data_IF_840926264410
#
_entry.id   IF_840926264410
#
_cell.length_a   1.000
_cell.length_b   1.000
_cell.length_c   1.000
_cell.angle_alpha   90.00
_cell.angle_beta   90.00
_cell.angle_gamma   90.00
#
_symmetry.space_group_name_H-M   'P 1'
#
loop_
_entity.id
_entity.type
_entity.pdbx_description
1 polymer ?
#
# COMPACT_ATOMS: atom_id res chain seq x y z
N UNK A 1 40.88 32.02 42.10
CA UNK A 1 41.85 33.22 40.64
C UNK A 1 42.20 31.61 40.12
N UNK A 2 42.00 31.46 39.15
CA UNK A 2 40.91 31.67 37.70
C UNK A 2 39.40 30.37 38.10
N UNK A 3 38.49 31.28 37.48
CA UNK A 3 37.39 30.60 37.38
C UNK A 3 37.14 30.23 35.75
N UNK A 4 36.95 29.81 34.83
CA UNK A 4 36.76 29.51 33.28
C UNK A 4 35.63 28.42 33.34
N UNK A 5 34.24 28.57 33.61
CA UNK A 5 33.20 28.27 32.98
C UNK A 5 32.87 27.11 31.99
N UNK A 6 32.17 26.43 32.23
CA UNK A 6 31.72 25.25 31.43
C UNK A 6 31.08 25.68 30.55
N UNK A 7 30.34 25.42 29.31
CA UNK A 7 29.42 25.71 27.89
C UNK A 7 28.90 23.98 27.54
N UNK A 8 27.83 23.88 27.99
CA UNK A 8 26.89 22.66 27.57
C UNK A 8 26.26 22.90 26.42
N UNK A 9 26.47 22.08 25.57
CA UNK A 9 25.65 22.04 24.48
C UNK A 9 24.27 21.44 24.67
N UNK A 10 23.42 22.08 24.52
CA UNK A 10 21.84 21.05 24.62
C UNK A 10 21.35 21.10 23.59
N UNK A 11 21.46 19.69 22.59
CA UNK A 11 20.72 19.06 21.39
C UNK A 11 19.48 19.54 22.12
N UNK A 12 18.71 19.95 20.44
CA UNK A 12 17.33 20.17 20.29
C UNK A 12 16.83 18.99 19.90
N UNK A 13 16.14 18.07 20.97
CA UNK A 13 15.24 16.95 20.27
C UNK A 13 14.09 17.72 19.98
N UNK A 14 13.47 17.85 18.89
CA UNK A 14 12.62 18.48 18.04
C UNK A 14 11.79 16.84 18.72
N UNK A 15 10.86 17.21 19.36
CA UNK A 15 9.65 16.08 20.29
C UNK A 15 8.76 15.74 18.86
N UNK A 16 8.78 14.74 18.10
CA UNK A 16 8.38 14.38 16.95
C UNK A 16 6.57 13.81 17.68
N UNK A 17 5.65 14.36 17.36
CA UNK A 17 4.46 14.73 18.04
C UNK A 17 4.27 13.46 17.57
N UNK A 18 4.00 12.29 18.20
CA UNK A 18 3.71 10.23 17.95
C UNK A 18 1.94 10.40 17.58
N UNK A 19 1.68 10.53 16.10
CA UNK A 19 0.65 10.33 14.94
C UNK A 19 0.19 9.12 16.09
N UNK A 20 -0.82 9.37 16.56
CA UNK A 20 -1.72 8.13 17.13
C UNK A 20 -2.95 7.98 15.92
N UNK A 21 -3.29 6.97 16.18
CA UNK A 21 -4.53 6.33 15.15
C UNK A 21 -5.09 5.16 15.89
N UNK A 22 -6.50 4.75 16.25
CA UNK A 22 -7.39 4.37 16.52
C UNK A 22 -7.15 2.86 16.08
N UNK A 23 -6.85 2.63 14.83
CA UNK A 23 -6.55 1.50 13.90
C UNK A 23 -5.18 1.12 14.47
N UNK A 24 -4.21 1.98 14.13
CA UNK A 24 -3.13 1.81 14.25
C UNK A 24 -2.64 0.81 15.94
N UNK A 25 -3.47 1.89 16.85
CA UNK A 25 -3.25 1.34 17.96
C UNK A 25 -3.35 0.16 18.69
N UNK A 26 -5.01 -0.32 18.33
CA UNK A 26 -5.46 -1.38 17.98
C UNK A 26 -4.58 -2.94 17.33
N UNK A 27 -4.08 -2.77 16.45
CA UNK A 27 -2.81 -3.56 15.89
C UNK A 27 -1.88 -3.70 16.40
N UNK A 28 -0.85 -2.29 17.33
CA UNK A 28 -0.34 -2.54 18.49
C UNK A 28 -0.46 -3.40 19.60
N UNK A 29 -2.03 -3.31 19.86
CA UNK A 29 -2.36 -4.04 20.94
C UNK A 29 -2.60 -5.87 20.59
N UNK A 30 -2.43 -6.27 19.69
CA UNK A 30 -2.58 -7.32 19.09
C UNK A 30 -1.18 -7.95 18.54
N UNK A 31 0.11 -7.22 18.97
CA UNK A 31 1.59 -7.45 18.36
C UNK A 31 1.64 -7.60 16.51
N UNK A 32 0.98 -6.60 16.04
CA UNK A 32 0.76 -7.12 14.70
C UNK A 32 2.22 -5.50 14.14
N UNK A 33 2.92 -6.63 13.53
CA UNK A 33 3.93 -5.17 13.07
C UNK A 33 3.77 -4.79 11.63
N UNK A 34 3.23 -3.12 12.26
CA UNK A 34 3.26 -2.36 10.99
C UNK A 34 3.70 -0.21 11.37
N UNK A 35 3.88 0.17 10.16
CA UNK A 35 4.22 1.81 10.98
C UNK A 35 3.18 2.20 10.79
N UNK A 36 2.54 3.58 11.11
CA UNK A 36 1.69 4.47 11.02
C UNK A 36 2.77 5.80 10.27
N UNK A 37 2.13 5.59 8.89
CA UNK A 37 2.96 6.84 8.11
C UNK A 37 2.43 8.21 8.03
N UNK A 38 1.22 8.23 8.86
CA UNK A 38 0.54 9.23 9.07
C UNK A 38 -1.22 9.24 8.53
N UNK A 39 -1.66 10.46 8.24
CA UNK A 39 -2.71 10.72 7.89
C UNK A 39 -3.10 11.33 6.51
N UNK A 40 -3.85 10.59 5.66
CA UNK A 40 -4.59 11.35 4.23
C UNK A 40 -5.23 12.52 4.75
N UNK A 41 -5.64 13.56 3.51
CA UNK A 41 -6.28 14.79 2.93
C UNK A 41 -7.61 14.04 3.73
N UNK A 42 -8.04 13.36 4.17
CA UNK A 42 -9.38 12.97 5.01
C UNK A 42 -9.18 12.40 6.11
N UNK A 43 -8.30 12.44 6.72
CA UNK A 43 -8.06 12.07 8.20
C UNK A 43 -8.36 10.56 7.98
N UNK A 44 -8.00 9.46 7.25
CA UNK A 44 -7.82 8.17 7.36
C UNK A 44 -6.34 7.62 7.64
N UNK A 45 -6.06 6.81 8.52
CA UNK A 45 -4.86 6.26 8.57
C UNK A 45 -4.26 5.78 7.45
N UNK A 46 -2.76 5.99 7.42
CA UNK A 46 -1.84 5.22 6.27
C UNK A 46 -0.92 4.32 7.39
N UNK A 47 -0.89 3.08 6.66
CA UNK A 47 -0.29 2.37 7.86
C UNK A 47 0.36 1.19 6.59
N UNK A 48 1.89 1.61 7.24
CA UNK A 48 2.82 0.68 6.05
C UNK A 48 3.14 -0.81 6.75
N UNK A 49 2.95 -1.93 6.02
CA UNK A 49 2.80 -3.12 6.32
C UNK A 49 4.10 -3.55 5.54
N UNK A 50 4.38 -4.61 6.23
CA UNK A 50 6.02 -5.35 4.90
C UNK A 50 5.22 -6.90 4.29
N UNK A 51 5.54 -7.02 3.56
CA UNK A 51 4.88 -8.46 2.46
C UNK A 51 4.53 -9.46 3.70
N UNK A 52 5.19 -9.78 4.36
CA UNK A 52 5.26 -11.01 5.29
C UNK A 52 4.34 -11.03 6.63
N UNK A 53 3.54 -9.56 6.15
CA UNK A 53 2.65 -9.33 7.82
C UNK A 53 1.08 -8.72 6.98
N UNK A 54 1.51 -8.45 6.08
CA UNK A 54 0.09 -8.46 4.80
C UNK A 54 -1.18 -9.36 5.24
N UNK A 55 -1.26 -10.76 5.06
CA UNK A 55 -2.39 -11.94 5.69
C UNK A 55 -2.61 -11.42 7.01
N UNK A 56 -1.27 -11.20 8.00
CA UNK A 56 -1.60 -11.14 9.49
C UNK A 56 -2.91 -9.93 9.92
N UNK A 57 -2.02 -8.69 9.14
CA UNK A 57 -2.83 -7.42 9.52
C UNK A 57 -4.24 -7.54 8.56
N UNK A 58 -4.64 -8.17 7.42
CA UNK A 58 -5.87 -7.93 6.95
C UNK A 58 -6.77 -8.76 7.58
N UNK A 59 -6.28 -9.99 8.22
CA UNK A 59 -7.01 -10.74 8.43
C UNK A 59 -7.34 -10.10 10.28
N UNK A 60 -6.82 -9.43 10.94
CA UNK A 60 -7.34 -8.80 12.00
C UNK A 60 -8.02 -7.92 11.88
N UNK A 61 -7.53 -6.86 10.69
CA UNK A 61 -8.55 -5.61 10.40
C UNK A 61 -10.32 -6.27 10.19
N UNK A 62 -10.29 -7.29 9.21
CA UNK A 62 -11.52 -7.93 8.53
C UNK A 62 -12.19 -8.40 9.75
N UNK A 63 -11.74 -9.20 11.18
CA UNK A 63 -12.12 -9.97 12.19
C UNK A 63 -12.59 -8.00 13.32
N UNK A 64 -12.02 -7.38 12.87
CA UNK A 64 -12.49 -6.01 13.87
C UNK A 64 -13.16 -5.35 12.58
N UNK A 65 -13.89 -5.96 11.85
CA UNK A 65 -15.51 -5.79 10.69
C UNK A 65 -14.81 -4.88 9.94
N UNK A 66 -13.62 -4.77 9.49
CA UNK A 66 -13.09 -4.05 8.12
C UNK A 66 -13.99 -5.32 6.68
N UNK A 67 -15.21 -5.01 6.78
CA UNK A 67 -15.95 -5.91 5.87
C UNK A 67 -15.58 -5.43 4.19
N UNK A 68 -15.29 -4.44 4.08
CA UNK A 68 -15.59 -3.75 2.51
C UNK A 68 -13.99 -3.66 2.08
N UNK A 69 -13.21 -4.33 1.59
CA UNK A 69 -12.12 -3.30 0.96
C UNK A 69 -12.74 -2.23 -0.72
N UNK A 70 -12.56 -1.49 -0.55
CA UNK A 70 -13.31 -0.09 -1.46
C UNK A 70 -12.15 0.09 -2.40
N UNK A 71 -10.89 0.13 -2.32
CA UNK A 71 -9.81 0.02 -3.66
C UNK A 71 -8.48 -0.54 -3.16
N UNK A 72 -8.43 -1.62 -3.94
CA UNK A 72 -6.61 -2.27 -4.00
C UNK A 72 -6.13 -1.91 -5.31
N UNK A 73 -5.34 -0.84 -5.09
CA UNK A 73 -4.67 -0.25 -6.33
C UNK A 73 -2.91 -0.66 -6.18
N UNK A 74 -2.05 -0.65 -7.64
CA UNK A 74 -0.49 -0.82 -7.61
C UNK A 74 -0.34 0.70 -7.34
N UNK A 75 0.65 1.32 -7.52
CA UNK A 75 1.67 2.64 -7.13
C UNK A 75 3.11 2.45 -7.74
N UNK A 76 3.37 3.61 -7.90
CA UNK A 76 5.05 3.47 -8.64
C UNK A 76 5.50 4.94 -7.93
N UNK A 77 6.35 4.43 -6.79
CA UNK A 77 6.88 5.60 -6.43
C UNK A 77 8.24 7.03 -7.14
N UNK A 78 8.19 5.87 -8.07
CA UNK A 78 9.03 6.57 -9.60
C UNK A 78 10.05 5.22 -9.71
N UNK A 79 10.98 6.45 -10.87
CA UNK A 79 12.01 5.27 -11.39
C UNK A 79 13.22 4.79 -11.02
N UNK A 80 13.50 3.61 -10.55
CA UNK A 80 14.64 3.16 -9.91
C UNK A 80 13.86 2.83 -8.43
N UNK A 81 12.85 3.45 -7.69
CA UNK A 81 12.17 3.57 -6.75
C UNK A 81 11.26 2.17 -6.61
N UNK A 82 10.56 1.88 -5.23
CA UNK A 82 9.78 0.74 -4.96
C UNK A 82 8.94 0.99 -5.78
N UNK A 83 8.13 -0.32 -5.93
CA UNK A 83 6.63 -0.56 -6.80
C UNK A 83 6.23 -0.06 -5.00
N UNK A 84 4.64 -0.36 -5.30
CA UNK A 84 3.45 -0.33 -4.19
C UNK A 84 2.35 -0.92 -4.08
N UNK A 85 1.86 -1.76 -2.89
CA UNK A 85 0.29 -2.07 -3.58
C UNK A 85 -0.40 -1.28 -2.47
N UNK A 86 -1.41 -0.88 -2.52
CA UNK A 86 -2.24 0.18 -1.51
C UNK A 86 -3.55 -0.87 -1.45
N UNK A 87 -4.08 -0.99 -0.15
CA UNK A 87 -5.58 -1.74 0.68
C UNK A 87 -5.84 -0.57 0.49
N UNK A 88 -7.49 0.24 0.23
CA UNK A 88 -8.23 1.28 0.96
C UNK A 88 -9.60 0.29 1.59
N UNK A 89 -9.61 0.02 2.98
CA UNK A 89 -10.68 -0.94 3.86
C UNK A 89 -11.42 0.30 4.24
N UNK A 90 -12.84 0.05 4.49
CA UNK A 90 -13.72 0.40 4.97
C UNK A 90 -14.82 -0.45 5.94
N UNK A 91 -15.37 -0.17 7.44
CA UNK A 91 -16.13 -0.53 8.23
C UNK A 91 -17.29 -0.41 7.36
N UNK A 92 -18.35 -1.10 6.99
CA UNK A 92 -19.39 -1.16 5.91
C UNK A 92 -20.36 -1.44 6.84
N UNK A 93 -21.72 -0.29 7.75
CA UNK A 93 -22.50 -0.96 8.12
C UNK A 93 -24.16 -0.03 7.82
N UNK A 94 -25.67 -0.65 7.80
CA UNK A 94 -26.06 -0.07 7.06
C UNK A 94 -26.65 1.32 7.12
N UNK A 95 -26.17 2.46 8.03
CA UNK A 95 -26.11 3.38 8.02
C UNK A 95 -25.17 4.15 8.57
N UNK A 96 -23.99 3.91 8.04
CA UNK A 96 -22.66 4.53 8.45
C UNK A 96 -22.90 5.87 7.79
N UNK A 97 -22.67 6.96 8.50
CA UNK A 97 -22.24 8.14 8.56
C UNK A 97 -20.77 8.32 8.78
N UNK A 98 -19.51 8.42 7.58
CA UNK A 98 -18.16 8.24 7.84
C UNK A 98 -17.76 7.27 8.29
N UNK A 99 -18.22 6.02 8.09
CA UNK A 99 -17.34 4.97 8.53
C UNK A 99 -15.73 4.62 9.33
N UNK A 100 -15.43 4.37 9.48
CA UNK A 100 -13.96 4.16 10.22
C UNK A 100 -13.41 3.44 8.72
N UNK A 101 -11.94 4.00 8.25
CA UNK A 101 -11.27 3.81 7.17
C UNK A 101 -10.03 3.76 7.45
N UNK A 102 -9.13 2.80 6.57
CA UNK A 102 -7.82 2.56 6.89
C UNK A 102 -7.05 2.42 5.29
N UNK A 103 -6.07 2.78 5.18
CA UNK A 103 -5.26 2.24 4.46
C UNK A 103 -3.60 1.78 4.29
N UNK A 104 -3.29 0.50 3.64
CA UNK A 104 -2.21 -0.46 4.08
C UNK A 104 -1.98 -0.16 3.06
N UNK A 105 -0.51 0.21 3.14
CA UNK A 105 0.68 0.28 2.03
C UNK A 105 1.64 -0.52 2.10
N UNK A 106 1.75 -1.43 1.04
CA UNK A 106 3.04 -2.45 0.92
C UNK A 106 3.70 -1.89 0.00
N UNK A 107 5.17 -1.76 0.03
CA UNK A 107 6.26 -1.63 -0.32
C UNK A 107 7.21 -2.79 -0.73
N UNK A 108 7.51 -2.56 -2.16
CA UNK A 108 7.52 -3.72 -2.87
C UNK A 108 8.98 -3.63 -3.65
N UNK A 109 9.75 -4.23 -3.78
CA UNK A 109 11.63 -4.20 -4.72
C UNK A 109 11.09 -4.44 -6.31
N UNK A 110 11.26 -3.33 -7.17
CA UNK A 110 11.30 -3.39 -8.32
C UNK A 110 11.26 -4.58 -9.28
N UNK A 111 12.95 -5.20 -8.86
CA UNK A 111 13.16 -6.38 -9.48
C UNK A 111 12.14 -7.64 -9.46
N UNK A 112 11.59 -8.03 -8.28
CA UNK A 112 10.67 -8.93 -7.51
C UNK A 112 9.89 -8.15 -6.59
N UNK A 113 8.67 -8.15 -7.47
CA UNK A 113 7.65 -7.04 -6.40
C UNK A 113 6.50 -8.53 -5.98
N UNK A 114 6.54 -8.80 -5.22
CA UNK A 114 5.91 -10.03 -5.11
C UNK A 114 5.00 -10.10 -3.21
N UNK A 115 4.00 -10.08 -3.33
CA UNK A 115 3.21 -9.80 -1.88
C UNK A 115 1.83 -10.89 -2.43
N UNK A 116 1.44 -11.39 -0.74
CA UNK A 116 0.37 -12.34 -0.86
C UNK A 116 -0.82 -11.63 -1.04
N UNK A 117 -1.98 -12.23 -2.02
CA UNK A 117 -3.07 -11.85 -2.39
C UNK A 117 -3.72 -12.16 -0.86
N UNK A 118 -5.07 -10.69 -1.16
CA UNK A 118 -5.67 -10.75 -0.19
C UNK A 118 -7.05 -11.14 -0.48
N UNK A 119 -7.14 -12.14 -1.68
CA UNK A 119 -8.12 -12.94 -2.23
C UNK A 119 -9.00 -13.67 -1.53
N UNK A 120 -8.48 -14.24 -0.56
CA UNK A 120 -9.04 -14.98 0.43
C UNK A 120 -9.70 -14.60 1.63
N UNK A 121 -9.73 -12.62 1.93
CA UNK A 121 -9.96 -11.97 3.00
C UNK A 121 -11.17 -11.56 2.22
N UNK A 122 -11.03 -10.40 0.91
CA UNK A 122 -11.80 -9.84 -0.06
C UNK A 122 -12.10 -10.39 -1.36
N UNK A 123 -12.81 -11.00 -1.70
CA UNK A 123 -13.33 -11.46 -2.85
C UNK A 123 -13.04 -10.11 -3.96
N UNK A 124 -13.78 -8.91 -3.66
CA UNK A 124 -13.38 -7.65 -4.19
C UNK A 124 -11.53 -7.69 -4.91
N UNK A 125 -10.43 -8.07 -4.12
CA UNK A 125 -9.46 -8.12 -5.13
C UNK A 125 -9.30 -8.78 -6.23
N UNK A 126 -10.25 -9.65 -6.72
CA UNK A 126 -10.22 -10.84 -7.61
C UNK A 126 -9.77 -9.95 -9.24
N UNK A 127 -10.02 -8.82 -9.53
CA UNK A 127 -9.73 -8.17 -10.87
C UNK A 127 -9.23 -7.27 -10.23
N UNK A 128 -8.53 -6.68 -9.14
CA UNK A 128 -7.70 -5.22 -8.61
C UNK A 128 -6.55 -6.00 -8.70
N UNK A 129 -6.38 -6.74 -8.27
CA UNK A 129 -4.95 -7.57 -7.91
C UNK A 129 -5.09 -7.87 -9.14
N UNK A 130 -5.31 -8.44 -10.39
CA UNK A 130 -5.27 -8.83 -11.43
C UNK A 130 -4.60 -8.07 -12.53
N UNK A 131 -5.19 -6.29 -11.88
CA UNK A 131 -5.15 -4.76 -12.61
C UNK A 131 -3.71 -4.61 -12.50
N UNK A 132 -3.45 -4.26 -10.91
CA UNK A 132 -2.24 -4.09 -10.30
C UNK A 132 -1.27 -4.62 -10.87
N UNK A 133 -1.06 -6.41 -11.17
CA UNK A 133 -0.14 -7.22 -12.37
C UNK A 133 -0.24 -7.26 -13.16
N UNK A 134 -1.65 -6.55 -14.06
CA UNK A 134 -1.42 -6.15 -15.64
C UNK A 134 -0.57 -4.89 -15.92
N UNK A 135 -0.91 -4.13 -15.15
CA UNK A 135 -0.49 -2.61 -14.81
C UNK A 135 1.59 -2.89 -14.38
N UNK A 136 1.72 -2.62 -13.55
CA UNK A 136 2.70 -2.79 -12.56
C UNK A 136 3.57 -3.76 -12.44
N UNK A 137 2.89 -5.03 -12.91
CA UNK A 137 3.87 -6.38 -12.98
C UNK A 137 3.69 -6.93 -11.27
N UNK A 138 3.71 -6.41 -10.75
CA UNK A 138 3.24 -6.89 -9.41
C UNK A 138 2.84 -8.19 -8.79
N UNK A 139 3.40 -9.29 -8.51
CA UNK A 139 2.81 -10.87 -8.50
C UNK A 139 2.35 -11.16 -7.12
N UNK A 140 1.27 -11.29 -7.16
CA UNK A 140 -0.22 -11.41 -5.97
C UNK A 140 0.18 -13.14 -5.39
N UNK A 141 0.65 -13.76 -4.71
CA UNK A 141 0.79 -15.06 -4.20
C UNK A 141 -0.19 -15.56 -3.92
N UNK A 142 -0.85 -16.51 -4.19
CA UNK A 142 -1.93 -17.72 -3.79
C UNK A 142 -3.32 -16.41 -4.31
N UNK A 143 -2.93 -15.75 -5.28
CA UNK A 143 -4.67 -15.41 -6.40
C UNK A 143 -4.86 -16.75 -6.74
N UNK A 144 -5.83 -16.38 -7.11
CA UNK A 144 -6.64 -18.02 -8.37
C UNK A 144 -6.60 -17.83 -9.77
N UNK A 145 -6.39 -16.67 -9.99
CA UNK A 145 -6.09 -16.58 -11.36
C UNK A 145 -5.70 -15.55 -11.79
N UNK A 146 -4.53 -15.34 -11.51
CA UNK A 146 -3.70 -14.23 -11.94
C UNK A 146 -3.10 -13.83 -13.22
N UNK A 147 -3.84 -13.68 -14.13
CA UNK A 147 -3.49 -13.15 -15.72
C UNK A 147 -4.06 -11.95 -15.80
N UNK A 148 -3.28 -11.32 -16.89
CA UNK A 148 -3.64 -10.02 -17.78
C UNK A 148 -5.26 -10.00 -17.88
N UNK A 149 -5.63 -8.88 -17.92
CA UNK A 149 -6.93 -8.24 -17.94
C UNK A 149 -7.43 -7.14 -18.89
N UNK A 150 -6.35 -6.38 -18.68
CA UNK A 150 -6.59 -4.97 -19.58
C UNK A 150 -5.89 -4.87 -20.78
N UNK A 151 -4.38 -5.32 -20.25
CA UNK A 151 -3.86 -5.61 -21.79
C UNK A 151 -3.71 -7.42 -22.10
N UNK A 152 -3.39 -6.84 -24.02
CA UNK A 152 -3.49 -8.22 -24.84
C UNK A 152 -2.68 -9.79 -23.95
N UNK A 153 -2.98 -10.40 -23.53
CA UNK A 153 -2.42 -12.00 -22.90
C UNK A 153 -0.49 -12.12 -23.14
N UNK A 154 -0.39 -11.65 -24.52
CA UNK A 154 0.93 -11.75 -25.32
C UNK A 154 1.51 -10.46 -25.10
N UNK A 155 1.09 -9.00 -24.48
CA UNK A 155 1.34 -8.03 -24.17
C UNK A 155 2.86 -8.48 -22.86
N UNK A 156 3.83 -8.10 -22.75
CA UNK A 156 5.69 -7.60 -22.40
C UNK A 156 5.49 -6.39 -21.97
N UNK A 157 5.70 -6.22 -20.81
CA UNK A 157 5.69 -5.13 -19.81
C UNK A 157 4.90 -4.43 -18.94
N UNK A 158 4.97 -3.36 -18.43
CA UNK A 158 3.78 -2.83 -17.52
C UNK A 158 3.80 -1.54 -17.68
N UNK A 159 2.65 -1.49 -18.12
CA UNK A 159 2.12 0.16 -18.96
C UNK A 159 2.32 1.53 -17.92
N UNK A 160 1.90 1.46 -16.80
CA UNK A 160 1.75 2.00 -15.26
C UNK A 160 2.89 2.33 -14.41
N UNK A 161 4.16 1.28 -15.23
CA UNK A 161 5.51 1.84 -14.63
C UNK A 161 6.17 2.92 -15.06
N UNK A 162 6.70 4.37 -14.50
CA UNK A 162 7.23 5.20 -14.84
C UNK A 162 8.67 4.76 -15.55
N UNK A 163 9.29 3.96 -15.81
CA UNK A 163 9.87 3.15 -16.76
C UNK A 163 9.83 2.88 -18.09
N UNK A 164 8.40 2.45 -18.34
CA UNK A 164 7.93 1.62 -19.26
C UNK A 164 8.16 2.53 -20.75
N UNK A 165 8.93 2.08 -21.71
CA UNK A 165 9.37 2.43 -22.82
C UNK A 165 7.71 1.78 -23.55
N UNK A 166 6.68 2.42 -24.75
CA UNK A 166 5.26 2.18 -25.25
C UNK A 166 6.54 1.35 -26.57
N UNK A 167 6.11 -0.15 -27.14
CA UNK A 167 6.34 0.13 -28.62
C UNK A 167 5.94 0.87 -29.46
N UNK A 168 6.92 0.86 -30.49
CA UNK A 168 6.22 1.51 -31.72
C UNK A 168 5.15 0.80 -32.68
N UNK A 169 3.98 0.55 -31.66
CA UNK A 169 3.20 -0.19 -33.16
C UNK A 169 2.92 1.03 -34.02
N UNK A 170 2.22 -0.01 -35.16
CA UNK A 170 1.85 0.79 -36.15
C UNK A 170 0.29 1.59 -35.42
N UNK A 171 -0.69 1.09 -34.75
CA UNK A 171 -1.72 1.60 -34.50
C UNK A 171 -1.11 2.90 -33.55
N UNK A 172 -0.58 2.66 -32.57
CA UNK A 172 0.38 3.78 -31.67
C UNK A 172 0.42 5.36 -32.16
N UNK A 173 1.12 5.00 -33.41
CA UNK A 173 1.69 6.09 -33.90
C UNK A 173 0.63 7.40 -34.51
N UNK A 174 1.00 8.29 -34.89
CA UNK A 174 0.10 9.49 -35.68
C UNK A 174 -0.16 9.30 -36.53
N UNK A 175 -1.96 9.19 -36.81
CA UNK A 175 -2.50 9.13 -38.06
C UNK A 175 -2.09 9.38 -39.70
N UNK A 176 -1.16 9.55 -39.71
CA UNK A 176 -0.56 9.32 -41.14
C UNK A 176 -0.54 8.55 -41.55
#
# INVERSE_FOLDING_TARGET
MEEQTTQSAADGQTAIELVTGPISDALKARGLPHELTGLDNRKIEIIKVEPEHLIAVARALYDDGFNYLACQCGFDEGPGDSLGSMYHLTKLSDSADRPPEVRIKVFLPRDNPRVPSVYWIWKTADWQERESFDMYGIIYEGHPNLIRILMPEDWVGWPMRKDYVTPDFYELQDAY
#
